data_IF_314036175917
#
_entry.id   IF_314036175917
#
_cell.length_a   1.000
_cell.length_b   1.000
_cell.length_c   1.000
_cell.angle_alpha   90.00
_cell.angle_beta   90.00
_cell.angle_gamma   90.00
#
_symmetry.space_group_name_H-M   'P 1'
#
loop_
_entity.id
_entity.type
_entity.pdbx_description
1 polymer ?
#
# COMPACT_ATOMS: atom_id res chain seq x y z
N UNK A 1 24.17 6.84 10.82
CA UNK A 1 23.03 5.95 11.21
C UNK A 1 21.74 6.85 12.14
N UNK A 2 20.15 6.75 11.63
CA UNK A 2 19.29 7.23 11.64
C UNK A 2 19.01 8.22 12.04
N UNK A 3 18.96 9.43 10.61
CA UNK A 3 18.50 10.45 10.43
C UNK A 3 17.62 10.75 9.78
N UNK A 4 16.71 9.57 9.45
CA UNK A 4 15.45 9.29 8.49
C UNK A 4 14.27 9.35 8.74
N UNK A 5 14.09 9.89 10.24
CA UNK A 5 12.59 9.74 10.99
C UNK A 5 12.47 11.15 11.30
N UNK A 6 12.27 12.36 10.76
CA UNK A 6 11.85 13.39 10.79
C UNK A 6 10.63 13.33 10.92
N UNK A 7 9.58 13.25 11.51
CA UNK A 7 8.31 13.17 11.25
C UNK A 7 7.83 14.71 11.53
N UNK A 8 7.94 15.77 10.33
CA UNK A 8 7.13 16.88 10.35
C UNK A 8 6.18 17.15 9.12
N UNK A 9 5.52 16.42 8.76
CA UNK A 9 4.56 16.64 7.42
C UNK A 9 3.04 17.00 8.40
N UNK A 10 2.78 18.29 8.77
CA UNK A 10 1.74 18.87 9.20
C UNK A 10 0.74 19.12 7.87
N UNK A 11 1.03 19.20 6.70
CA UNK A 11 -0.10 19.27 5.90
C UNK A 11 -1.65 18.01 5.85
N UNK A 12 -2.20 18.72 6.66
CA UNK A 12 -3.93 18.11 6.94
C UNK A 12 -4.65 17.89 5.28
N UNK A 13 -5.27 16.47 4.35
CA UNK A 13 -5.92 16.49 3.90
C UNK A 13 -7.53 15.91 4.33
N UNK A 14 -8.47 15.77 3.83
CA UNK A 14 -9.90 15.33 4.45
C UNK A 14 -8.99 13.58 3.71
N UNK A 15 -9.47 12.53 4.79
CA UNK A 15 -9.11 11.36 4.97
C UNK A 15 -10.37 10.63 4.67
N UNK A 16 -11.44 11.21 4.78
CA UNK A 16 -12.80 10.48 4.24
C UNK A 16 -13.67 10.94 3.58
N UNK A 17 -14.59 10.89 2.96
CA UNK A 17 -15.81 11.44 2.31
C UNK A 17 -16.43 12.11 3.29
N UNK A 18 -16.47 13.71 3.06
CA UNK A 18 -17.74 14.02 4.08
C UNK A 18 -18.76 14.12 3.04
N UNK A 19 -19.79 14.30 3.16
CA UNK A 19 -21.35 13.80 2.92
C UNK A 19 -21.58 14.17 1.33
N UNK A 20 -21.18 13.19 0.54
CA UNK A 20 -21.31 13.76 -1.10
C UNK A 20 -20.19 13.24 -1.80
N UNK A 21 -18.89 12.56 -1.59
CA UNK A 21 -17.82 12.11 -1.87
C UNK A 21 -17.86 10.70 -2.51
N UNK A 22 -17.94 10.40 -3.36
CA UNK A 22 -17.96 8.40 -3.91
C UNK A 22 -16.83 8.29 -3.98
N UNK A 23 -16.48 6.87 -4.38
CA UNK A 23 -15.47 5.73 -4.11
C UNK A 23 -14.16 6.19 -4.74
N UNK A 24 -13.05 6.91 -3.99
CA UNK A 24 -11.92 7.18 -4.98
C UNK A 24 -11.34 5.70 -5.48
N UNK A 25 -11.47 4.43 -4.86
CA UNK A 25 -11.16 3.73 -5.86
C UNK A 25 -11.28 3.22 -7.29
N UNK A 26 -10.42 3.28 -8.09
CA UNK A 26 -10.29 2.85 -9.64
C UNK A 26 -10.05 1.63 -9.28
N UNK A 27 -10.90 0.69 -9.89
CA UNK A 27 -10.27 -0.63 -10.25
C UNK A 27 -9.84 -0.85 -11.02
N UNK A 28 -9.43 -0.46 -12.15
CA UNK A 28 -8.49 -0.43 -13.25
C UNK A 28 -7.06 0.06 -12.89
N UNK A 29 -6.76 0.66 -11.71
CA UNK A 29 -5.34 1.01 -11.38
C UNK A 29 -5.21 -0.41 -10.28
N UNK A 30 -5.63 -0.70 -9.40
CA UNK A 30 -6.19 -1.95 -8.85
C UNK A 30 -5.43 -3.21 -9.27
N UNK A 31 -6.34 -3.60 -10.64
CA UNK A 31 -5.78 -4.68 -11.13
C UNK A 31 -4.84 -4.28 -12.10
N UNK A 32 -4.07 -3.43 -12.29
CA UNK A 32 -2.93 -2.91 -13.44
C UNK A 32 -2.02 -4.43 -13.30
N UNK A 33 -1.52 -4.71 -14.33
CA UNK A 33 -0.41 -5.61 -14.47
C UNK A 33 0.88 -5.19 -13.59
N UNK A 34 1.88 -5.21 -12.82
CA UNK A 34 3.39 -4.97 -12.07
C UNK A 34 4.23 -4.61 -13.27
N UNK A 35 4.34 -5.23 -14.45
CA UNK A 35 4.89 -5.30 -15.54
C UNK A 35 3.87 -5.23 -17.14
N UNK A 36 4.46 -4.64 -18.28
CA UNK A 36 3.81 -4.54 -19.57
C UNK A 36 4.05 -6.05 -20.19
N UNK A 37 4.92 -7.05 -19.53
CA UNK A 37 5.09 -8.16 -20.46
C UNK A 37 5.04 -9.01 -19.12
N UNK A 38 3.94 -8.73 -18.00
CA UNK A 38 3.79 -9.80 -17.38
C UNK A 38 2.70 -10.85 -18.06
N UNK A 39 3.56 -12.26 -17.47
CA UNK A 39 2.66 -13.41 -18.02
C UNK A 39 1.80 -13.52 -17.00
N UNK A 40 0.35 -13.62 -18.08
CA UNK A 40 -0.96 -13.65 -17.27
C UNK A 40 -1.67 -14.31 -18.17
N UNK A 41 -3.23 -15.07 -18.39
CA UNK A 41 -3.58 -15.37 -19.35
C UNK A 41 -3.96 -14.34 -20.48
N UNK A 42 -4.56 -12.82 -20.18
CA UNK A 42 -4.64 -12.17 -21.39
C UNK A 42 -3.06 -11.98 -21.92
N UNK A 43 -1.74 -12.36 -20.98
CA UNK A 43 -0.64 -11.86 -22.14
C UNK A 43 0.83 -13.29 -21.44
N UNK A 44 0.41 -14.25 -22.81
CA UNK A 44 0.91 -15.33 -21.99
C UNK A 44 2.16 -15.57 -22.42
N UNK A 45 2.81 -14.80 -22.75
CA UNK A 45 4.43 -14.98 -23.93
C UNK A 45 4.12 -15.87 -24.97
N UNK A 46 4.95 -16.42 -24.85
CA UNK A 46 5.79 -17.36 -26.32
C UNK A 46 5.66 -18.92 -25.96
N UNK A 47 5.16 -19.23 -27.22
CA UNK A 47 4.76 -21.24 -27.12
C UNK A 47 5.63 -21.08 -27.55
N UNK A 48 6.93 -20.52 -28.14
CA UNK A 48 7.94 -21.31 -29.35
C UNK A 48 8.86 -21.84 -28.41
N UNK A 49 9.21 -23.19 -28.78
CA UNK A 49 10.45 -23.65 -28.14
C UNK A 49 11.44 -23.68 -28.58
N UNK A 50 12.36 -23.61 -27.91
CA UNK A 50 14.02 -23.42 -27.68
C UNK A 50 14.60 -25.01 -28.55
N UNK A 51 15.50 -24.84 -30.14
CA UNK A 51 16.31 -25.70 -30.03
C UNK A 51 17.63 -25.34 -31.04
N UNK A 52 18.59 -25.75 -30.75
CA UNK A 52 19.44 -25.47 -30.82
C UNK A 52 20.40 -25.78 -32.35
N UNK A 53 19.74 -26.94 -32.92
CA UNK A 53 19.86 -27.73 -33.87
C UNK A 53 18.58 -27.76 -35.11
N UNK A 54 18.71 -27.28 -36.33
CA UNK A 54 17.45 -28.38 -37.12
C UNK A 54 17.14 -29.80 -36.66
N UNK A 55 15.83 -29.97 -37.28
CA UNK A 55 15.08 -31.30 -36.80
C UNK A 55 15.56 -32.05 -38.55
N UNK A 56 16.15 -32.92 -38.15
CA UNK A 56 16.60 -34.01 -39.61
C UNK A 56 15.03 -35.00 -39.50
N UNK A 57 14.20 -34.42 -40.69
CA UNK A 57 13.28 -34.99 -40.89
C UNK A 57 13.42 -36.56 -42.08
N UNK A 58 14.59 -36.46 -42.66
CA UNK A 58 14.63 -37.74 -43.35
C UNK A 58 15.95 -38.59 -43.16
N UNK A 59 16.46 -39.56 -43.18
CA UNK A 59 17.46 -41.14 -43.09
C UNK A 59 18.25 -39.92 -43.73
N UNK A 60 19.54 -39.98 -43.57
CA UNK A 60 21.01 -39.24 -44.56
C UNK A 60 22.02 -39.63 -43.80
N UNK A 61 23.10 -40.31 -44.70
CA UNK A 61 24.86 -40.32 -43.95
C UNK A 61 25.39 -39.46 -43.59
N UNK A 62 25.84 -39.13 -42.23
CA UNK A 62 26.68 -37.54 -41.86
C UNK A 62 28.16 -38.25 -42.95
N UNK A 63 29.11 -36.86 -42.80
CA UNK A 63 30.71 -37.10 -43.02
C UNK A 63 31.16 -37.05 -41.78
N UNK A 64 32.10 -37.51 -41.69
CA UNK A 64 33.13 -37.35 -40.29
C UNK A 64 33.49 -35.94 -39.40
N UNK A 65 33.49 -35.35 -40.94
CA UNK A 65 33.53 -33.81 -40.44
C UNK A 65 32.53 -32.95 -40.25
N UNK A 66 31.35 -33.86 -40.34
CA UNK A 66 29.74 -33.19 -39.97
C UNK A 66 29.49 -33.75 -38.35
N UNK A 67 29.96 -35.34 -38.22
CA UNK A 67 30.41 -35.41 -36.87
C UNK A 67 30.91 -34.74 -35.67
N UNK A 68 32.49 -34.37 -36.34
CA UNK A 68 32.91 -33.52 -35.50
C UNK A 68 32.27 -32.18 -34.78
N UNK A 69 32.08 -31.48 -36.09
CA UNK A 69 31.33 -30.44 -36.03
C UNK A 69 30.19 -30.32 -34.65
N UNK A 70 29.63 -31.54 -35.20
CA UNK A 70 28.37 -32.04 -34.07
C UNK A 70 28.60 -32.09 -32.79
N UNK A 71 29.99 -33.06 -32.98
CA UNK A 71 30.66 -32.73 -31.14
C UNK A 71 30.92 -31.80 -30.93
N UNK A 72 31.87 -30.52 -31.28
CA UNK A 72 32.06 -29.85 -30.46
C UNK A 72 31.04 -28.86 -30.48
N UNK A 73 30.14 -28.89 -31.21
CA UNK A 73 28.35 -28.19 -30.68
C UNK A 73 28.06 -28.15 -29.75
N UNK A 74 27.94 -29.77 -29.16
CA UNK A 74 27.28 -30.36 -27.93
C UNK A 74 27.53 -29.80 -27.23
N UNK A 75 29.33 -29.60 -26.69
CA UNK A 75 30.34 -29.25 -25.49
C UNK A 75 29.63 -28.28 -25.23
N UNK A 76 29.41 -26.90 -26.21
CA UNK A 76 28.96 -25.62 -26.11
C UNK A 76 27.51 -25.58 -25.41
N UNK A 77 26.46 -26.74 -25.89
CA UNK A 77 25.24 -26.42 -25.72
C UNK A 77 24.86 -26.90 -24.46
N UNK A 78 26.18 -28.06 -24.05
CA UNK A 78 26.02 -28.57 -22.29
C UNK A 78 26.20 -26.98 -21.55
N UNK A 79 27.60 -26.50 -22.00
CA UNK A 79 27.64 -25.40 -20.93
C UNK A 79 26.46 -24.07 -21.29
N UNK A 80 26.17 -23.65 -22.54
CA UNK A 80 24.80 -23.07 -22.37
C UNK A 80 23.91 -23.70 -21.57
N UNK A 81 23.26 -24.84 -21.42
CA UNK A 81 22.32 -25.85 -20.53
C UNK A 81 22.68 -26.07 -18.89
N UNK A 82 24.05 -25.46 -18.74
CA UNK A 82 24.67 -25.18 -17.18
C UNK A 82 24.47 -23.48 -16.99
N UNK A 83 24.92 -22.89 -17.72
CA UNK A 83 24.44 -21.53 -17.38
C UNK A 83 22.95 -21.18 -17.69
N UNK A 84 21.78 -21.90 -18.44
CA UNK A 84 20.40 -21.46 -18.53
C UNK A 84 19.99 -21.95 -17.37
N UNK A 85 20.27 -23.25 -16.43
CA UNK A 85 19.70 -23.42 -15.35
C UNK A 85 20.26 -22.80 -14.66
N UNK A 86 21.11 -22.50 -13.84
CA UNK A 86 21.36 -21.52 -13.34
C UNK A 86 21.21 -20.07 -13.45
N UNK A 87 20.77 -19.61 -14.26
CA UNK A 87 20.21 -18.29 -14.55
C UNK A 87 18.65 -18.22 -14.34
N UNK A 88 18.05 -19.38 -14.56
CA UNK A 88 16.58 -19.58 -14.34
C UNK A 88 16.55 -19.34 -13.19
N UNK A 89 16.87 -20.79 -12.44
CA UNK A 89 16.84 -20.31 -10.71
C UNK A 89 17.10 -18.82 -10.17
N UNK A 90 17.64 -18.15 -10.67
CA UNK A 90 18.18 -16.90 -10.19
C UNK A 90 16.81 -16.34 -10.64
N UNK A 91 17.14 -16.15 -11.73
CA UNK A 91 15.46 -15.30 -12.04
C UNK A 91 13.98 -15.80 -11.05
N UNK A 92 13.95 -16.91 -10.88
CA UNK A 92 13.22 -17.14 -9.95
C UNK A 92 13.35 -16.74 -8.90
N UNK A 93 14.44 -16.71 -8.06
CA UNK A 93 14.45 -16.36 -6.79
C UNK A 93 14.51 -14.50 -6.71
N UNK A 94 14.71 -14.30 -7.77
CA UNK A 94 14.91 -12.66 -7.47
C UNK A 94 13.17 -12.43 -7.67
N UNK A 95 12.54 -13.31 -8.27
CA UNK A 95 11.05 -12.33 -8.84
C UNK A 95 10.05 -12.88 -7.65
N UNK A 96 10.49 -14.14 -6.61
CA UNK A 96 10.04 -14.21 -5.07
C UNK A 96 10.71 -13.37 -3.90
N UNK A 97 11.62 -12.76 -4.57
CA UNK A 97 12.12 -11.38 -3.33
C UNK A 97 11.44 -10.22 -3.73
N UNK A 98 10.90 -9.82 -5.06
CA UNK A 98 10.44 -8.75 -5.57
C UNK A 98 8.98 -8.77 -5.20
N UNK A 99 8.64 -10.38 -4.91
CA UNK A 99 6.67 -10.87 -4.59
C UNK A 99 7.41 -10.31 -3.17
N UNK A 100 7.90 -10.18 -2.48
CA UNK A 100 7.96 -10.87 -0.86
C UNK A 100 7.91 -9.07 -0.69
N UNK A 101 8.59 -8.31 -0.85
CA UNK A 101 8.87 -6.60 -1.00
C UNK A 101 7.26 -6.30 -1.06
N UNK A 102 6.44 -6.53 -2.02
CA UNK A 102 5.58 -5.75 -2.80
C UNK A 102 4.37 -6.46 -1.97
N UNK A 103 4.64 -7.70 -1.03
CA UNK A 103 3.38 -8.43 0.18
C UNK A 103 3.80 -7.48 1.23
N UNK A 104 5.02 -7.18 1.80
CA UNK A 104 5.07 -6.74 2.73
C UNK A 104 5.03 -5.21 2.67
N UNK A 105 4.80 -4.78 1.82
CA UNK A 105 4.34 -2.85 1.15
C UNK A 105 2.94 -2.86 1.78
N UNK A 106 2.78 -3.98 1.33
CA UNK A 106 1.06 -4.01 1.02
C UNK A 106 0.36 -4.39 2.52
N UNK A 107 1.12 -5.32 3.28
CA UNK A 107 0.52 -5.27 4.78
C UNK A 107 0.61 -3.90 5.33
N UNK A 108 1.88 -3.01 4.96
CA UNK A 108 2.13 -1.75 5.87
C UNK A 108 1.29 -0.76 5.49
N UNK A 109 0.48 -0.92 4.26
CA UNK A 109 0.10 0.11 3.67
C UNK A 109 -1.41 -0.11 4.07
N UNK A 110 -1.97 -1.21 4.42
CA UNK A 110 -3.07 -1.59 5.62
C UNK A 110 -3.09 -1.26 7.01
N UNK A 111 -1.81 -1.47 7.40
CA UNK A 111 -1.59 -1.29 8.93
C UNK A 111 -2.07 0.31 9.04
N UNK A 112 -1.33 1.01 7.92
CA UNK A 112 -1.56 2.80 8.33
C UNK A 112 -2.65 3.12 8.05
N UNK A 113 -3.57 2.40 7.26
CA UNK A 113 -4.62 3.14 6.92
C UNK A 113 -5.96 2.61 8.22
N UNK A 114 -5.38 1.55 9.06
CA UNK A 114 -5.88 1.23 9.86
C UNK A 114 -5.31 1.82 11.24
N UNK A 115 -4.68 2.46 11.20
CA UNK A 115 -3.88 3.16 12.36
C UNK A 115 -4.37 4.60 12.23
N UNK A 116 -4.97 5.28 10.59
CA UNK A 116 -4.93 6.41 10.65
C UNK A 116 -6.88 6.24 10.92
N UNK A 117 -7.62 5.26 10.58
CA UNK A 117 -8.96 5.10 11.23
C UNK A 117 -8.93 4.94 12.99
N UNK A 118 -8.07 4.43 13.64
CA UNK A 118 -8.24 4.37 14.76
C UNK A 118 -8.16 6.39 15.61
N UNK A 119 -6.73 6.79 14.70
CA UNK A 119 -6.45 8.33 15.01
C UNK A 119 -7.95 9.29 14.79
N UNK A 120 -8.70 9.36 13.98
CA UNK A 120 -9.95 9.63 13.69
C UNK A 120 -11.03 8.92 14.50
N UNK A 121 -11.22 7.98 14.58
CA UNK A 121 -12.07 7.57 15.34
C UNK A 121 -11.72 8.23 17.15
N UNK A 122 -10.49 8.28 17.83
CA UNK A 122 -10.59 8.92 18.94
C UNK A 122 -10.80 10.37 18.46
N UNK A 123 -10.31 11.18 17.77
CA UNK A 123 -10.77 12.68 17.71
C UNK A 123 -12.16 12.73 17.55
N UNK A 124 -12.93 11.78 16.77
CA UNK A 124 -14.48 12.17 16.80
C UNK A 124 -15.11 11.43 17.93
N UNK A 125 -14.53 10.79 18.61
CA UNK A 125 -15.12 10.13 20.26
C UNK A 125 -14.83 11.77 20.89
N UNK A 126 -13.99 12.32 21.64
CA UNK A 126 -13.34 13.46 22.02
C UNK A 126 -14.17 14.84 21.32
N UNK A 127 -14.31 14.76 20.12
CA UNK A 127 -15.19 15.99 19.58
C UNK A 127 -17.01 15.97 19.74
N UNK A 128 -17.38 14.32 19.61
CA UNK A 128 -18.45 14.06 20.56
C UNK A 128 -18.76 14.29 21.84
N UNK A 129 -17.63 14.24 22.77
CA UNK A 129 -17.37 14.51 24.51
C UNK A 129 -17.42 16.02 24.46
N UNK A 130 -16.94 16.71 24.42
CA UNK A 130 -16.86 17.99 23.97
C UNK A 130 -18.14 18.71 23.75
N UNK A 131 -18.49 18.34 22.47
CA UNK A 131 -19.94 18.33 22.40
C UNK A 131 -21.31 18.22 23.60
N UNK A 132 -20.92 17.04 23.77
CA UNK A 132 -21.98 16.54 25.29
C UNK A 132 -21.93 17.45 26.20
N UNK A 133 -20.80 18.10 26.63
CA UNK A 133 -20.29 18.96 27.69
C UNK A 133 -21.06 20.24 27.61
N UNK A 134 -20.93 20.74 26.29
CA UNK A 134 -21.62 22.17 25.96
C UNK A 134 -22.86 22.26 26.74
N UNK A 135 -23.87 21.71 26.87
CA UNK A 135 -25.12 22.31 27.63
C UNK A 135 -24.57 22.40 29.32
N UNK A 136 -23.88 21.68 29.69
CA UNK A 136 -23.75 21.60 30.80
C UNK A 136 -22.51 22.83 31.50
N UNK A 137 -21.84 23.18 30.38
CA UNK A 137 -20.87 24.48 30.84
C UNK A 137 -22.16 25.61 30.74
N UNK A 138 -23.21 25.44 29.39
CA UNK A 138 -24.27 26.37 29.57
C UNK A 138 -24.76 26.81 30.97
N UNK A 139 -25.32 25.70 31.65
CA UNK A 139 -25.69 25.83 32.80
C UNK A 139 -24.72 26.25 33.65
N UNK A 140 -23.58 26.14 34.36
CA UNK A 140 -22.47 26.53 34.98
C UNK A 140 -22.42 28.23 34.65
N UNK A 141 -22.39 28.62 33.53
CA UNK A 141 -22.70 30.18 32.95
C UNK A 141 -23.75 30.87 33.71
N UNK A 142 -25.09 30.61 33.35
CA UNK A 142 -26.28 30.64 34.09
C UNK A 142 -26.79 30.73 35.36
N UNK A 143 -25.93 29.67 36.33
CA UNK A 143 -26.49 29.87 37.72
C UNK A 143 -25.15 30.94 38.07
N UNK A 144 -24.01 31.12 37.60
CA UNK A 144 -23.12 32.22 37.92
C UNK A 144 -23.83 33.54 37.76
N UNK A 145 -24.50 33.88 36.54
CA UNK A 145 -25.35 35.16 36.59
C UNK A 145 -26.40 35.14 37.54
N UNK A 146 -27.06 33.95 37.62
CA UNK A 146 -28.45 34.00 39.17
C UNK A 146 -27.89 34.63 40.15
N UNK A 147 -26.65 34.10 40.67
CA UNK A 147 -26.02 34.21 41.58
C UNK A 147 -25.17 35.64 42.16
N UNK A 148 -25.11 36.08 40.97
CA UNK A 148 -24.53 37.64 40.93
C UNK A 148 -26.08 39.00 40.79
N UNK A 149 -27.29 38.65 40.16
CA UNK A 149 -28.34 38.83 40.29
C UNK A 149 -28.63 38.98 41.54
N UNK A 150 -28.74 38.03 42.25
CA UNK A 150 -28.95 37.76 43.67
C UNK A 150 -28.62 38.51 44.88
N UNK A 151 -27.04 38.78 44.50
CA UNK A 151 -26.00 39.27 45.13
C UNK A 151 -26.49 40.99 45.46
N UNK A 152 -26.50 41.41 44.12
CA UNK A 152 -26.97 42.51 43.47
C UNK A 152 -28.06 43.08 44.21
N UNK A 153 -29.50 42.26 44.43
CA UNK A 153 -30.74 42.27 44.47
C UNK A 153 -30.81 42.37 46.22
N UNK A 154 -29.55 42.21 47.06
CA UNK A 154 -29.57 41.65 48.08
C UNK A 154 -28.68 43.16 48.79
N UNK A 155 -27.66 43.40 47.83
CA UNK A 155 -27.04 44.90 48.29
C UNK A 155 -28.06 46.00 48.24
N UNK A 156 -28.40 45.90 47.02
CA UNK A 156 -30.08 47.38 46.91
C UNK A 156 -30.61 47.39 48.18
N UNK A 157 -31.22 46.06 48.70
CA UNK A 157 -32.48 46.22 49.50
C UNK A 157 -31.58 46.44 50.63
N UNK A 158 -30.32 46.13 51.05
CA UNK A 158 -29.51 46.70 51.87
C UNK A 158 -29.52 48.16 51.90
N UNK A 159 -28.98 48.91 51.01
CA UNK A 159 -28.73 50.03 50.38
C UNK A 159 -30.02 51.10 50.62
N UNK A 160 -31.40 50.23 50.21
CA UNK A 160 -32.51 51.30 50.23
C UNK A 160 -33.17 51.40 51.40
N UNK A 161 -32.78 51.12 52.56
CA UNK A 161 -32.72 50.87 53.87
C UNK A 161 -32.02 51.22 54.62
N UNK A 162 -31.68 52.22 54.53
CA UNK A 162 -30.27 53.42 55.11
C UNK A 162 -30.80 54.99 54.59
#
# INVERSE_FOLDING_TARGET
MLSYFKGDDLNSGSIAPVQGQANNLDANSVHSKSANNAITPDSPGSWKAYRAVPVVTEARAFTEEEADALTEFEKQERMKRKASKKAYEKLEKIGNHQTAINRHHEKYRRNEARNERRIQGYKNTSAKYLHSLRPEYAKLGQGLEQSAQQADQAINALMGQL
#
